data_IF_473864530210
#
_entry.id   IF_473864530210
#
_cell.length_a   1.000
_cell.length_b   1.000
_cell.length_c   1.000
_cell.angle_alpha   90.00
_cell.angle_beta   90.00
_cell.angle_gamma   90.00
#
_symmetry.space_group_name_H-M   'P 1'
#
loop_
_entity.id
_entity.type
_entity.pdbx_description
1 polymer ?
#
# COMPACT_ATOMS: atom_id res chain seq x y z
N UNK A 1 -72.55 86.71 16.85
CA UNK A 1 -71.76 85.68 16.98
C UNK A 1 -72.17 84.48 16.51
N UNK A 2 -71.97 84.46 14.77
CA UNK A 2 -72.25 82.93 14.38
C UNK A 2 -70.97 82.39 14.64
N UNK A 3 -71.16 80.91 15.28
CA UNK A 3 -70.34 80.10 15.58
C UNK A 3 -69.78 79.16 13.59
N UNK A 4 -69.20 78.77 13.54
CA UNK A 4 -68.74 78.35 12.41
C UNK A 4 -69.35 77.00 11.79
N UNK A 5 -69.62 76.27 11.15
CA UNK A 5 -69.80 74.96 10.88
C UNK A 5 -68.75 73.69 11.21
N UNK A 6 -69.04 73.06 12.53
CA UNK A 6 -67.93 72.05 12.68
C UNK A 6 -68.25 71.19 11.69
N UNK A 7 -66.69 71.05 10.97
CA UNK A 7 -66.98 69.81 10.16
C UNK A 7 -66.93 68.43 10.86
N UNK A 8 -67.94 68.02 10.95
CA UNK A 8 -68.25 66.27 11.80
C UNK A 8 -67.80 65.75 10.28
N UNK A 9 -66.19 65.44 10.47
CA UNK A 9 -65.86 64.37 9.71
C UNK A 9 -66.83 63.18 9.49
N UNK A 10 -67.00 63.10 8.57
CA UNK A 10 -68.71 61.47 8.69
C UNK A 10 -67.67 60.65 8.97
N UNK A 11 -68.00 60.14 11.03
CA UNK A 11 -67.38 59.23 11.59
C UNK A 11 -67.71 57.28 10.70
N UNK A 12 -68.34 57.54 10.03
CA UNK A 12 -68.41 56.02 8.92
C UNK A 12 -66.92 55.92 8.20
N UNK A 13 -66.24 56.50 7.68
CA UNK A 13 -64.99 56.85 6.85
C UNK A 13 -64.13 56.28 8.39
N UNK A 14 -64.23 57.14 9.42
CA UNK A 14 -62.79 56.45 9.93
C UNK A 14 -63.01 54.63 10.30
N UNK A 15 -64.72 54.75 10.49
CA UNK A 15 -64.94 53.06 10.97
C UNK A 15 -64.27 52.41 10.00
N UNK A 16 -64.37 52.56 8.87
CA UNK A 16 -64.39 51.92 7.27
C UNK A 16 -62.75 51.76 7.46
N UNK A 17 -61.81 52.62 7.73
CA UNK A 17 -60.31 52.85 7.50
C UNK A 17 -59.84 51.94 8.30
N UNK A 18 -60.60 51.83 10.04
CA UNK A 18 -60.33 50.97 11.19
C UNK A 18 -60.60 49.27 10.41
N UNK A 19 -61.56 49.13 9.90
CA UNK A 19 -62.01 47.96 9.75
C UNK A 19 -61.03 47.26 8.47
N UNK A 20 -60.68 48.06 7.75
CA UNK A 20 -59.60 48.07 6.29
C UNK A 20 -58.13 47.31 6.90
N UNK A 21 -57.62 48.22 7.73
CA UNK A 21 -56.72 48.57 8.68
C UNK A 21 -56.70 47.20 9.37
N UNK A 22 -57.61 46.66 9.87
CA UNK A 22 -57.14 45.15 10.88
C UNK A 22 -57.67 44.54 9.80
N UNK A 23 -57.82 44.20 8.97
CA UNK A 23 -58.37 43.04 7.85
C UNK A 23 -57.42 42.61 7.38
N UNK A 24 -56.23 43.86 7.04
CA UNK A 24 -54.94 44.14 6.38
C UNK A 24 -54.28 43.46 7.67
N UNK A 25 -54.11 43.47 9.12
CA UNK A 25 -53.08 42.95 9.84
C UNK A 25 -53.58 41.45 10.07
N UNK A 26 -54.82 41.11 9.86
CA UNK A 26 -54.57 40.03 9.99
C UNK A 26 -54.69 39.12 8.65
N UNK A 27 -54.53 39.73 7.49
CA UNK A 27 -54.02 39.26 5.93
C UNK A 27 -52.60 38.71 6.45
N UNK A 28 -51.84 39.49 6.87
CA UNK A 28 -50.39 39.51 7.09
C UNK A 28 -50.49 38.51 8.31
N UNK A 29 -50.69 38.40 9.15
CA UNK A 29 -50.89 37.76 9.91
C UNK A 29 -50.67 36.35 9.51
N UNK A 30 -51.95 36.13 8.51
CA UNK A 30 -52.43 34.83 8.27
C UNK A 30 -51.34 34.20 7.14
N UNK A 31 -50.57 34.63 6.10
CA UNK A 31 -49.49 34.91 5.34
C UNK A 31 -48.78 35.18 5.91
N UNK A 32 -47.75 35.17 7.45
CA UNK A 32 -46.69 34.69 8.22
C UNK A 32 -46.96 33.82 8.68
N UNK A 33 -47.92 33.45 9.35
CA UNK A 33 -48.40 32.02 9.89
C UNK A 33 -49.24 30.46 8.84
N UNK A 34 -48.81 31.28 7.49
CA UNK A 34 -48.82 30.52 6.35
C UNK A 34 -47.87 28.63 6.72
N UNK A 35 -48.11 27.86 6.90
CA UNK A 35 -46.99 26.72 6.95
C UNK A 35 -47.61 25.95 4.99
N UNK A 36 -45.89 25.65 4.65
CA UNK A 36 -46.03 25.44 3.30
C UNK A 36 -46.99 23.66 3.38
N UNK A 37 -47.86 23.51 2.44
CA UNK A 37 -48.44 22.25 2.39
C UNK A 37 -47.42 21.05 2.02
N UNK A 38 -46.26 21.12 1.97
CA UNK A 38 -45.31 20.08 1.16
C UNK A 38 -43.89 20.53 2.25
N UNK A 39 -43.43 19.48 2.85
CA UNK A 39 -42.60 19.33 3.59
C UNK A 39 -40.97 19.61 2.82
N UNK A 40 -40.27 20.48 2.73
CA UNK A 40 -39.04 20.77 1.86
C UNK A 40 -37.76 20.26 2.54
N UNK A 41 -37.79 20.15 3.83
CA UNK A 41 -36.69 19.97 4.80
C UNK A 41 -36.28 18.27 3.98
N UNK A 42 -34.60 18.63 4.25
CA UNK A 42 -33.86 16.99 4.11
C UNK A 42 -34.21 16.16 4.81
N UNK A 43 -34.51 14.99 4.04
CA UNK A 43 -34.49 12.98 4.57
C UNK A 43 -33.43 13.27 5.86
N UNK A 44 -33.78 12.81 6.58
CA UNK A 44 -33.19 12.34 7.37
C UNK A 44 -31.95 11.34 7.29
N UNK A 45 -30.40 11.47 7.48
CA UNK A 45 -29.64 10.62 7.23
C UNK A 45 -28.88 9.81 7.80
N UNK A 46 -29.60 8.33 7.82
CA UNK A 46 -29.08 7.64 9.16
C UNK A 46 -28.00 6.81 8.20
N UNK A 47 -27.29 7.10 9.75
CA UNK A 47 -25.97 6.08 10.15
C UNK A 47 -25.33 4.91 8.90
N UNK A 48 -26.37 4.71 9.14
CA UNK A 48 -26.27 3.13 8.36
C UNK A 48 -26.64 2.92 6.71
N UNK A 49 -26.82 3.93 6.30
CA UNK A 49 -26.81 4.11 5.04
C UNK A 49 -25.57 4.77 4.50
N UNK A 50 -25.22 5.49 5.32
CA UNK A 50 -23.30 5.97 5.15
C UNK A 50 -22.50 5.03 5.74
N UNK A 51 -22.76 4.42 6.63
CA UNK A 51 -21.77 3.14 6.84
C UNK A 51 -21.94 1.62 6.76
N UNK A 52 -21.63 1.10 5.81
CA UNK A 52 -21.89 -0.71 5.49
C UNK A 52 -21.70 -1.18 6.40
N UNK A 53 -21.80 -1.21 7.92
CA UNK A 53 -20.99 -1.69 9.29
C UNK A 53 -20.52 -3.79 8.65
N UNK A 54 -21.97 -3.95 7.98
CA UNK A 54 -21.55 -5.88 7.32
C UNK A 54 -20.40 -5.70 6.60
N UNK A 55 -20.02 -5.26 5.76
CA UNK A 55 -19.32 -4.91 4.56
C UNK A 55 -17.65 -4.75 5.27
N UNK A 56 -17.91 -3.78 6.03
CA UNK A 56 -16.54 -3.25 6.49
C UNK A 56 -15.83 -4.43 7.51
N UNK A 57 -16.87 -5.54 8.51
CA UNK A 57 -16.46 -6.77 9.54
C UNK A 57 -16.18 -7.83 8.08
N UNK A 58 -16.42 -8.09 6.98
CA UNK A 58 -16.37 -9.10 6.32
C UNK A 58 -14.85 -8.34 5.68
N UNK A 59 -14.41 -7.58 5.14
CA UNK A 59 -13.49 -6.67 4.93
C UNK A 59 -12.50 -7.02 6.09
N UNK A 60 -12.79 -7.05 7.06
CA UNK A 60 -11.51 -6.55 8.30
C UNK A 60 -11.39 -8.40 8.25
N UNK A 61 -12.43 -9.06 8.19
CA UNK A 61 -12.00 -10.70 8.93
C UNK A 61 -11.29 -11.59 7.70
N UNK A 62 -11.98 -10.69 6.66
CA UNK A 62 -10.82 -11.49 4.93
C UNK A 62 -9.23 -11.03 5.19
N UNK A 63 -8.77 -9.11 5.53
CA UNK A 63 -7.56 -9.24 5.93
C UNK A 63 -7.06 -9.35 7.04
N UNK A 64 -7.46 -10.41 7.91
CA UNK A 64 -7.10 -11.08 9.47
C UNK A 64 -6.37 -12.39 9.08
N UNK A 65 -7.23 -13.05 7.91
CA UNK A 65 -6.90 -14.22 7.78
C UNK A 65 -5.51 -13.83 6.42
N UNK A 66 -5.56 -13.02 5.41
CA UNK A 66 -4.65 -12.72 4.63
C UNK A 66 -3.37 -12.53 5.35
N UNK A 67 -3.79 -11.82 6.89
CA UNK A 67 -2.18 -11.36 7.28
C UNK A 67 -1.75 -12.80 8.01
N UNK A 68 -2.36 -13.78 8.59
CA UNK A 68 -1.97 -14.85 9.41
C UNK A 68 -1.60 -15.92 8.49
N UNK A 69 -1.85 -15.93 7.16
CA UNK A 69 -1.37 -16.61 6.09
C UNK A 69 -0.12 -16.05 5.66
N UNK A 70 0.02 -14.77 5.59
CA UNK A 70 1.25 -14.36 4.64
C UNK A 70 2.31 -14.46 6.02
N UNK A 71 2.03 -14.14 7.49
CA UNK A 71 2.86 -14.50 8.25
C UNK A 71 3.83 -16.29 8.12
N UNK A 72 2.55 -17.25 8.40
CA UNK A 72 2.62 -18.33 7.92
C UNK A 72 3.76 -18.91 6.86
N UNK A 73 3.54 -17.93 5.61
CA UNK A 73 4.15 -18.27 4.43
C UNK A 73 5.49 -17.68 4.63
N UNK A 74 5.99 -16.59 5.33
CA UNK A 74 7.30 -15.59 5.29
C UNK A 74 8.06 -16.88 6.62
N UNK A 75 7.21 -17.50 7.45
CA UNK A 75 7.96 -18.50 8.14
C UNK A 75 8.36 -19.48 7.96
N UNK A 76 8.01 -20.02 6.61
CA UNK A 76 8.38 -21.18 6.13
C UNK A 76 9.40 -21.16 5.07
N UNK A 77 8.84 -19.54 4.33
CA UNK A 77 9.92 -19.48 3.35
C UNK A 77 11.21 -19.37 4.12
N UNK A 78 11.25 -18.45 5.04
CA UNK A 78 12.67 -18.27 5.98
C UNK A 78 13.36 -19.67 6.50
N UNK A 79 12.71 -20.72 6.95
CA UNK A 79 12.88 -21.64 7.65
C UNK A 79 13.29 -22.57 6.21
N UNK A 80 13.06 -22.83 5.18
CA UNK A 80 13.53 -23.10 4.12
C UNK A 80 15.27 -22.62 3.83
N UNK A 81 15.02 -21.11 3.47
CA UNK A 81 16.02 -20.40 3.41
C UNK A 81 17.10 -20.42 4.38
N UNK A 82 16.66 -20.70 5.65
CA UNK A 82 18.01 -21.36 6.65
C UNK A 82 18.63 -22.98 6.36
N UNK A 83 17.72 -23.59 6.35
CA UNK A 83 18.05 -25.14 5.95
C UNK A 83 18.47 -25.36 4.64
N UNK A 84 18.36 -24.77 3.49
CA UNK A 84 18.94 -24.88 2.25
C UNK A 84 20.11 -24.40 2.12
N UNK A 85 20.37 -23.50 2.98
CA UNK A 85 22.19 -23.34 3.40
C UNK A 85 22.95 -24.44 4.14
N UNK A 86 22.12 -25.03 5.24
CA UNK A 86 23.36 -26.01 6.10
C UNK A 86 22.68 -27.65 5.15
N UNK A 87 22.23 -27.46 3.90
CA UNK A 87 21.58 -29.02 3.58
C UNK A 87 22.73 -28.95 2.41
N UNK A 88 23.28 -27.98 1.83
CA UNK A 88 24.17 -27.59 0.75
C UNK A 88 25.36 -28.06 1.16
N UNK A 89 25.60 -28.38 2.44
CA UNK A 89 27.45 -28.39 3.10
C UNK A 89 27.45 -29.98 2.93
N UNK A 90 26.61 -30.99 3.00
CA UNK A 90 26.87 -32.36 2.64
C UNK A 90 27.09 -32.91 1.94
N UNK A 91 27.47 -31.72 0.65
CA UNK A 91 27.99 -32.48 -0.98
C UNK A 91 29.28 -32.10 -0.86
N UNK A 92 29.93 -32.42 0.12
CA UNK A 92 31.56 -32.70 0.38
C UNK A 92 32.19 -33.84 0.11
N UNK A 93 31.13 -34.31 0.04
CA UNK A 93 31.59 -36.08 -1.11
C UNK A 93 32.39 -35.64 -1.84
N UNK A 94 33.49 -35.10 -2.16
CA UNK A 94 34.55 -35.19 -3.32
C UNK A 94 34.30 -36.28 -3.97
N UNK A 95 34.41 -36.52 -5.32
CA UNK A 95 33.83 -37.11 -6.15
C UNK A 95 35.10 -38.42 -6.40
N UNK A 96 35.31 -38.89 -4.97
CA UNK A 96 35.86 -39.80 -5.59
C UNK A 96 35.38 -41.15 -6.73
N UNK A 97 36.10 -40.82 -7.81
CA UNK A 97 36.13 -41.94 -8.66
C UNK A 97 36.11 -42.99 -8.28
N UNK A 98 35.14 -44.04 -8.49
CA UNK A 98 35.04 -45.71 -8.54
C UNK A 98 36.61 -46.33 -8.75
N UNK A 99 36.91 -45.54 -9.73
CA UNK A 99 38.18 -46.43 -10.88
C UNK A 99 39.62 -45.66 -10.10
N UNK A 100 39.42 -45.07 -9.29
CA UNK A 100 40.67 -44.47 -8.66
C UNK A 100 41.82 -45.34 -8.14
N UNK A 101 41.04 -46.68 -7.53
CA UNK A 101 42.20 -47.54 -7.24
C UNK A 101 42.55 -48.41 -8.36
N UNK A 102 41.90 -48.36 -9.52
CA UNK A 102 42.07 -48.84 -10.72
C UNK A 102 43.40 -48.21 -11.57
N UNK A 103 42.74 -46.92 -11.72
CA UNK A 103 43.88 -46.08 -12.43
C UNK A 103 45.49 -45.98 -11.30
N UNK A 104 45.62 -46.32 -10.08
CA UNK A 104 46.39 -46.12 -9.10
C UNK A 104 47.40 -47.30 -9.36
N UNK A 105 46.60 -48.31 -9.60
CA UNK A 105 47.35 -50.12 -9.75
C UNK A 105 47.86 -49.77 -11.05
N UNK A 106 47.38 -49.58 -12.08
CA UNK A 106 47.61 -49.21 -13.44
C UNK A 106 49.13 -48.90 -14.05
N UNK A 107 49.01 -47.57 -12.81
CA UNK A 107 49.94 -46.38 -12.76
C UNK A 107 51.35 -47.13 -12.15
N UNK A 108 51.12 -48.06 -11.18
CA UNK A 108 52.26 -49.04 -10.35
C UNK A 108 52.97 -49.38 -11.72
N UNK A 109 52.11 -50.28 -12.56
CA UNK A 109 52.32 -51.60 -13.30
C UNK A 109 53.25 -50.58 -14.59
N UNK A 110 52.67 -49.42 -14.91
CA UNK A 110 53.14 -48.69 -16.10
C UNK A 110 54.70 -48.25 -15.14
N UNK A 111 54.68 -47.43 -14.14
CA UNK A 111 56.19 -47.40 -13.22
C UNK A 111 56.97 -48.53 -13.64
N UNK A 112 56.50 -49.87 -13.38
CA UNK A 112 57.46 -50.59 -13.11
C UNK A 112 57.64 -51.54 -14.39
N UNK A 113 56.96 -51.34 -15.50
CA UNK A 113 57.11 -51.59 -16.93
C UNK A 113 58.45 -50.64 -17.42
N UNK A 114 57.88 -49.39 -17.13
CA UNK A 114 59.38 -48.34 -17.34
C UNK A 114 60.16 -47.86 -16.05
N UNK A 115 60.82 -48.93 -16.18
CA UNK A 115 61.79 -48.33 -14.86
C UNK A 115 62.75 -46.88 -15.34
N UNK A 116 63.46 -46.61 -14.12
CA UNK A 116 63.83 -44.96 -14.33
C UNK A 116 64.64 -44.61 -15.90
N UNK A 117 64.13 -44.84 -16.44
CA UNK A 117 63.85 -43.94 -17.68
C UNK A 117 63.59 -42.29 -17.75
N UNK A 118 64.32 -41.75 -17.25
CA UNK A 118 63.81 -39.90 -16.90
C UNK A 118 64.72 -39.56 -15.93
N UNK A 119 66.12 -40.31 -15.62
CA UNK A 119 66.78 -39.26 -14.50
C UNK A 119 68.10 -39.11 -15.51
N UNK A 120 67.94 -38.31 -16.31
CA UNK A 120 68.98 -37.64 -16.72
C UNK A 120 68.35 -37.00 -18.47
N UNK A 121 68.63 -35.86 -17.80
CA UNK A 121 68.79 -34.63 -18.81
C UNK A 121 68.48 -33.35 -17.47
N UNK A 122 69.55 -32.70 -17.23
CA UNK A 122 70.47 -31.47 -16.81
C UNK A 122 69.51 -30.38 -17.12
N UNK A 123 69.60 -29.87 -15.78
CA UNK A 123 69.75 -28.26 -15.80
C UNK A 123 68.96 -26.77 -16.43
N UNK A 124 68.39 -26.12 -15.43
CA UNK A 124 68.60 -24.58 -16.07
C UNK A 124 67.60 -24.44 -17.12
N UNK A 125 66.23 -24.15 -16.58
CA UNK A 125 65.80 -22.37 -17.03
C UNK A 125 65.34 -22.09 -15.90
N UNK A 126 65.72 -20.95 -15.54
CA UNK A 126 65.47 -19.98 -14.95
C UNK A 126 63.91 -19.07 -15.96
N UNK A 127 63.01 -19.49 -15.36
CA UNK A 127 62.01 -19.18 -15.91
C UNK A 127 61.76 -17.52 -16.12
N UNK A 128 61.90 -17.11 -17.57
CA UNK A 128 61.54 -15.71 -17.87
C UNK A 128 60.16 -15.44 -17.48
N UNK A 129 59.84 -14.09 -16.74
CA UNK A 129 58.64 -13.89 -16.25
C UNK A 129 58.84 -13.07 -17.56
N UNK A 130 57.50 -13.13 -18.16
CA UNK A 130 56.71 -12.44 -19.74
C UNK A 130 55.67 -11.77 -19.36
N UNK A 131 55.27 -10.41 -18.70
CA UNK A 131 54.43 -9.53 -18.32
C UNK A 131 54.07 -9.20 -19.55
N UNK A 132 53.15 -10.17 -20.18
CA UNK A 132 51.71 -9.99 -21.77
C UNK A 132 50.39 -9.30 -21.20
N UNK A 133 50.42 -8.17 -21.23
CA UNK A 133 48.48 -7.79 -20.90
C UNK A 133 48.16 -7.72 -21.99
N UNK A 134 46.76 -8.67 -21.82
CA UNK A 134 45.82 -8.54 -23.39
C UNK A 134 44.46 -8.85 -23.10
N UNK A 135 43.68 -7.07 -22.93
CA UNK A 135 42.32 -6.60 -22.81
C UNK A 135 41.73 -7.46 -23.99
N UNK A 136 40.66 -7.89 -24.00
CA UNK A 136 39.27 -7.87 -24.78
C UNK A 136 38.48 -7.29 -24.56
N UNK A 137 37.68 -6.40 -24.76
CA UNK A 137 36.72 -5.77 -24.34
C UNK A 137 35.50 -6.51 -25.06
N UNK A 138 34.51 -5.37 -25.01
CA UNK A 138 32.82 -5.73 -26.04
C UNK A 138 32.02 -7.27 -24.87
N UNK A 139 30.74 -6.19 -24.99
CA UNK A 139 30.16 -5.47 -24.96
C UNK A 139 28.74 -5.69 -24.15
N UNK A 140 28.11 -4.38 -23.41
CA UNK A 140 26.76 -4.09 -23.43
C UNK A 140 25.87 -5.16 -23.34
N UNK A 141 24.62 -5.03 -22.13
CA UNK A 141 23.48 -5.15 -22.46
C UNK A 141 23.23 -4.20 -20.86
N UNK A 142 22.43 -3.19 -20.86
CA UNK A 142 21.82 -2.69 -21.81
C UNK A 142 20.45 -1.81 -20.44
N UNK A 143 20.15 -0.78 -20.03
CA UNK A 143 19.51 -0.50 -19.23
C UNK A 143 18.08 -1.09 -18.59
N UNK A 144 17.91 -0.87 -17.34
CA UNK A 144 16.93 -1.28 -17.11
C UNK A 144 16.77 -0.29 -15.56
N UNK A 145 16.44 1.19 -15.80
CA UNK A 145 16.18 2.11 -14.76
C UNK A 145 14.67 1.43 -14.49
N UNK A 146 14.72 0.61 -12.88
CA UNK A 146 13.62 0.51 -12.36
C UNK A 146 13.57 2.01 -11.39
N UNK A 147 12.50 2.99 -12.47
CA UNK A 147 11.95 4.10 -11.47
C UNK A 147 10.69 3.48 -10.47
N UNK A 148 10.63 4.04 -9.85
CA UNK A 148 9.63 4.33 -8.77
C UNK A 148 8.71 3.14 -8.11
N UNK A 149 9.25 3.36 -6.71
CA UNK A 149 8.31 3.41 -5.81
C UNK A 149 8.99 4.19 -4.29
N UNK A 150 9.00 5.24 -4.52
CA UNK A 150 9.51 6.21 -3.44
C UNK A 150 8.95 5.81 -2.49
N UNK A 151 9.05 5.61 -1.05
CA UNK A 151 8.80 5.68 0.35
C UNK A 151 7.38 6.88 0.29
N UNK A 152 6.52 7.39 0.25
CA UNK A 152 5.80 8.77 0.48
C UNK A 152 5.96 8.65 1.99
N UNK A 153 6.48 9.68 2.41
CA UNK A 153 6.51 9.97 3.52
C UNK A 153 5.47 10.71 4.28
N UNK A 154 4.56 9.94 5.09
CA UNK A 154 3.12 10.45 5.06
C UNK A 154 3.24 11.28 6.21
N UNK A 155 3.22 12.44 5.87
CA UNK A 155 2.73 13.78 7.08
C UNK A 155 1.58 12.97 8.28
N UNK A 156 1.95 13.69 9.67
CA UNK A 156 0.50 13.26 10.52
C UNK A 156 -1.00 13.87 10.06
N UNK A 157 -1.23 13.18 9.14
CA UNK A 157 -2.56 13.74 9.30
C UNK A 157 -3.53 13.66 10.68
N UNK A 158 -3.86 15.15 11.33
CA UNK A 158 -4.61 15.20 12.24
C UNK A 158 -5.95 14.39 12.47
N UNK A 159 -5.67 13.63 13.59
CA UNK A 159 -6.44 12.65 14.11
C UNK A 159 -7.52 13.96 15.00
N UNK A 160 -8.28 13.75 14.33
CA UNK A 160 -9.62 13.89 14.94
C UNK A 160 -9.72 13.31 15.92
N UNK A 161 -9.81 13.21 17.11
CA UNK A 161 -9.61 12.41 18.35
C UNK A 161 -11.47 12.40 18.53
N UNK A 162 -12.68 11.80 17.86
CA UNK A 162 -13.84 12.20 18.52
C UNK A 162 -13.54 10.96 19.38
N UNK A 163 -13.19 11.76 20.82
CA UNK A 163 -13.83 11.33 22.01
C UNK A 163 -15.05 10.19 21.69
N UNK A 164 -14.98 8.93 21.99
CA UNK A 164 -16.44 8.19 22.76
C UNK A 164 -16.42 8.52 24.32
N UNK A 165 -17.43 10.03 24.67
CA UNK A 165 -17.28 9.98 25.85
C UNK A 165 -19.14 8.97 25.79
N UNK A 166 -18.79 7.80 26.94
CA UNK A 166 -20.50 6.98 27.12
C UNK A 166 -21.02 7.49 28.32
#
# INVERSE_FOLDING_TARGET
>A
MHRAPQLTFPCASEYSWRAWEKAYEDHRRKVQSAQPLVDTCAPLTFRHLQLKLKRLKLEEERLSIIQRDNLLLLEKVASVMRTRRQAGSKNNSTHRSLHRGKREQELRRVQKKTGPFGKESHTENRGVELKGGGKTGAELRGLGRWCGISPEADAPSKKQELKLEF
#
